data_IF_610331222541
#
_entry.id   IF_610331222541
#
_cell.length_a   1.000
_cell.length_b   1.000
_cell.length_c   1.000
_cell.angle_alpha   90.00
_cell.angle_beta   90.00
_cell.angle_gamma   90.00
#
_symmetry.space_group_name_H-M   'P 1'
#
loop_
_entity.id
_entity.type
_entity.pdbx_description
1 polymer ?
#
# COMPACT_ATOMS: atom_id res chain seq x y z
N UNK A 1 -9.98 9.80 27.13
CA UNK A 1 -9.17 9.20 26.71
C UNK A 1 -8.13 10.56 26.18
N UNK A 2 -6.61 10.48 26.85
CA UNK A 2 -5.71 11.42 26.39
C UNK A 2 -5.25 10.88 25.02
N UNK A 3 -4.25 12.16 24.89
CA UNK A 3 -4.37 12.38 22.73
C UNK A 3 -4.03 10.95 22.48
N UNK A 4 -2.59 11.14 23.26
CA UNK A 4 -1.84 9.69 23.16
C UNK A 4 -2.50 8.24 23.05
N UNK A 5 -2.98 8.37 24.33
CA UNK A 5 -4.64 6.49 23.97
C UNK A 5 -4.52 6.69 22.55
N UNK A 6 -5.61 7.88 22.37
CA UNK A 6 -6.14 7.98 21.44
C UNK A 6 -5.22 7.48 19.66
N UNK A 7 -4.34 8.49 19.74
CA UNK A 7 -3.17 7.79 19.15
C UNK A 7 -2.51 6.45 18.53
N UNK A 8 -1.95 5.87 19.55
CA UNK A 8 -1.71 4.21 19.90
C UNK A 8 -2.80 3.47 19.47
N UNK A 9 -4.05 3.63 19.51
CA UNK A 9 -5.45 2.88 19.53
C UNK A 9 -5.50 3.21 17.85
N UNK A 10 -5.81 4.17 17.36
CA UNK A 10 -5.88 4.41 15.97
C UNK A 10 -4.93 3.82 15.01
N UNK A 11 -3.47 3.48 15.64
CA UNK A 11 -2.44 2.86 14.98
C UNK A 11 -2.92 1.28 14.87
N UNK A 12 -3.19 1.12 16.03
CA UNK A 12 -3.04 -0.12 16.48
C UNK A 12 -4.26 -0.84 15.21
N UNK A 13 -5.67 -0.25 15.21
CA UNK A 13 -6.54 -0.26 14.80
C UNK A 13 -6.25 -0.31 13.08
N UNK A 14 -5.54 0.37 12.83
CA UNK A 14 -4.97 0.52 11.24
C UNK A 14 -3.90 -1.00 10.78
N UNK A 15 -2.76 -1.17 11.95
CA UNK A 15 -2.30 -2.15 11.85
C UNK A 15 -2.90 -3.29 11.04
N UNK A 16 -3.80 -3.37 12.64
CA UNK A 16 -4.63 -4.77 12.79
C UNK A 16 -5.53 -5.08 11.16
N UNK A 17 -6.09 -3.64 11.03
CA UNK A 17 -7.17 -3.50 9.35
C UNK A 17 -5.84 -3.71 8.20
N UNK A 18 -4.66 -3.56 8.14
CA UNK A 18 -3.98 -3.67 6.96
C UNK A 18 -3.71 -5.13 7.02
N UNK A 19 -3.13 -5.80 8.26
CA UNK A 19 -2.70 -7.16 7.97
C UNK A 19 -4.26 -8.13 8.18
N UNK A 20 -4.66 -7.94 8.53
CA UNK A 20 -6.35 -9.10 8.14
C UNK A 20 -6.71 -9.19 7.33
N UNK A 21 -7.06 -7.95 7.14
CA UNK A 21 -8.23 -7.42 5.84
C UNK A 21 -7.40 -6.94 4.34
N UNK A 22 -7.06 -5.77 4.57
CA UNK A 22 -6.46 -4.79 3.02
C UNK A 22 -5.54 -6.11 2.37
N UNK A 23 -4.02 -6.69 3.33
CA UNK A 23 -3.66 -7.08 2.62
C UNK A 23 -3.98 -8.58 2.02
N UNK A 24 -4.40 -9.10 2.79
CA UNK A 24 -4.77 -10.78 2.26
C UNK A 24 -6.25 -10.42 0.71
N UNK A 25 -7.26 -8.98 0.57
CA UNK A 25 -7.63 -8.74 -0.11
C UNK A 25 -7.00 -8.48 -1.30
N UNK A 26 -6.23 -7.51 -1.55
CA UNK A 26 -5.34 -7.15 -2.14
C UNK A 26 -4.55 -7.83 -3.05
N UNK A 27 -3.80 -9.11 -1.99
CA UNK A 27 -3.52 -10.46 -2.08
C UNK A 27 -3.78 -11.25 -3.55
N UNK A 28 -5.76 -11.35 -3.33
CA UNK A 28 -6.12 -12.16 -3.87
C UNK A 28 -6.68 -11.60 -5.38
N UNK A 29 -6.22 -10.40 -5.44
CA UNK A 29 -6.38 -10.13 -7.03
C UNK A 29 -4.73 -10.19 -7.74
N UNK A 30 -5.28 -11.08 -8.43
CA UNK A 30 -4.01 -11.40 -9.47
C UNK A 30 -4.07 -11.19 -10.56
N UNK A 31 -2.60 -10.88 -11.32
CA UNK A 31 -2.75 -10.35 -13.14
C UNK A 31 -1.33 -10.74 -13.78
N UNK A 32 -1.67 -11.17 -14.72
CA UNK A 32 -0.14 -11.96 -15.66
C UNK A 32 0.44 -10.47 -15.92
N UNK A 33 0.07 -9.04 -15.60
CA UNK A 33 0.58 -7.99 -16.20
C UNK A 33 0.66 -6.75 -15.44
N UNK A 34 1.66 -6.16 -15.09
CA UNK A 34 2.41 -5.13 -14.16
C UNK A 34 1.25 -4.02 -14.26
N UNK A 35 1.10 -2.87 -13.52
CA UNK A 35 0.77 -1.89 -13.64
C UNK A 35 -0.68 -2.41 -13.57
N UNK A 36 -1.78 -0.90 -13.89
CA UNK A 36 -3.09 -1.06 -13.80
C UNK A 36 -3.61 -0.44 -15.48
N UNK A 37 -4.53 -0.85 -16.01
CA UNK A 37 -5.21 -0.53 -17.20
C UNK A 37 -3.97 -0.29 -18.40
N UNK A 38 -2.80 -0.88 -18.60
CA UNK A 38 -1.63 -0.30 -19.34
C UNK A 38 -0.64 0.24 -18.93
N UNK A 39 -1.38 1.01 -17.85
CA UNK A 39 0.24 1.59 -16.96
C UNK A 39 0.99 1.33 -15.76
N UNK A 40 2.11 1.71 -15.68
CA UNK A 40 2.86 1.77 -14.48
C UNK A 40 3.24 2.53 -13.78
N UNK A 41 2.59 2.83 -13.01
CA UNK A 41 3.04 4.44 -11.73
C UNK A 41 3.76 3.74 -10.89
N UNK A 42 5.33 3.54 -10.82
CA UNK A 42 6.05 2.28 -9.68
C UNK A 42 5.44 3.47 -8.58
N UNK A 43 6.10 2.02 -7.19
CA UNK A 43 5.35 2.57 -5.96
C UNK A 43 6.10 3.84 -5.39
N UNK A 44 6.10 4.62 -4.59
CA UNK A 44 6.73 5.94 -4.16
C UNK A 44 7.90 5.61 -3.77
N UNK A 45 8.16 4.67 -3.12
CA UNK A 45 9.43 4.21 -2.23
C UNK A 45 10.71 3.97 -3.39
N UNK A 46 9.92 3.37 -4.72
CA UNK A 46 10.97 3.70 -5.92
C UNK A 46 11.02 4.43 -6.74
N UNK A 47 10.12 5.64 -6.81
CA UNK A 47 10.17 7.06 -7.47
C UNK A 47 11.78 7.80 -6.51
N UNK A 48 12.20 8.23 -7.62
CA UNK A 48 14.01 8.60 -7.30
C UNK A 48 14.88 8.05 -6.89
N UNK A 49 14.59 6.73 -6.82
CA UNK A 49 15.66 5.80 -6.52
C UNK A 49 16.23 4.80 -7.67
N UNK A 50 15.72 4.85 -8.67
CA UNK A 50 15.86 4.55 -10.14
C UNK A 50 15.58 5.90 -10.79
N UNK A 51 16.54 6.11 -11.92
CA UNK A 51 16.41 6.92 -13.13
C UNK A 51 16.01 6.36 -14.13
N UNK A 52 14.72 5.96 -14.61
CA UNK A 52 14.31 5.79 -15.53
C UNK A 52 13.37 6.63 -16.15
N UNK A 53 13.16 6.35 -17.71
CA UNK A 53 12.61 7.31 -17.96
C UNK A 53 10.91 6.94 -18.51
N UNK A 54 11.13 5.94 -18.56
CA UNK A 54 9.04 5.22 -18.71
C UNK A 54 9.21 3.76 -17.73
N UNK A 55 8.20 3.42 -17.79
CA UNK A 55 7.84 2.20 -16.94
C UNK A 55 6.85 1.34 -18.11
N UNK A 56 7.58 0.59 -18.78
CA UNK A 56 6.70 -0.02 -19.94
C UNK A 56 5.68 -1.30 -18.59
N UNK A 57 4.51 -2.03 -18.59
CA UNK A 57 3.95 -3.24 -18.46
C UNK A 57 5.01 -4.10 -18.90
N UNK A 58 5.02 -5.05 -17.53
CA UNK A 58 5.78 -6.48 -17.82
C UNK A 58 4.82 -7.20 -17.68
N UNK A 59 4.89 -8.78 -18.63
CA UNK A 59 4.10 -9.40 -18.75
C UNK A 59 4.24 -11.14 -17.93
N UNK A 60 3.57 -12.60 -17.44
CA UNK A 60 4.30 -13.19 -16.79
C UNK A 60 3.15 -14.78 -17.75
N UNK A 61 3.93 -15.60 -17.97
CA UNK A 61 2.63 -16.90 -17.82
C UNK A 61 2.43 -17.18 -16.57
N UNK A 62 2.08 -16.40 -15.46
CA UNK A 62 0.80 -16.87 -14.42
C UNK A 62 0.81 -15.59 -14.05
N UNK A 63 -0.39 -15.77 -13.18
CA UNK A 63 -0.63 -14.34 -12.70
C UNK A 63 -0.06 -14.35 -11.16
N UNK A 64 0.87 -14.37 -11.16
CA UNK A 64 2.13 -13.98 -9.91
C UNK A 64 1.89 -12.47 -9.61
N UNK A 65 1.70 -11.21 -10.42
CA UNK A 65 1.56 -10.12 -9.76
C UNK A 65 0.19 -10.06 -9.15
N UNK A 66 0.46 -9.33 -7.75
CA UNK A 66 -0.74 -8.85 -6.91
C UNK A 66 -0.79 -7.45 -7.36
N UNK A 67 -2.16 -7.10 -6.57
CA UNK A 67 -2.52 -5.59 -6.27
C UNK A 67 -1.69 -5.34 -5.11
N UNK A 68 -1.20 -3.75 -5.76
CA UNK A 68 -0.51 -2.88 -4.27
C UNK A 68 -1.07 -1.90 -4.18
N UNK A 69 -0.85 -1.35 -3.20
CA UNK A 69 -1.57 0.67 -3.09
C UNK A 69 -0.27 1.74 -3.57
N UNK A 70 1.00 0.94 -3.24
CA UNK A 70 2.26 1.69 -3.73
C UNK A 70 2.56 2.65 -2.63
N UNK A 71 1.45 3.54 -1.86
CA UNK A 71 1.61 4.39 -0.77
C UNK A 71 1.23 4.28 0.49
N UNK A 72 0.85 3.14 0.95
CA UNK A 72 -0.14 2.82 1.94
C UNK A 72 0.68 3.57 3.19
N UNK A 73 0.12 4.16 4.02
CA UNK A 73 0.83 4.69 5.40
C UNK A 73 -0.68 4.94 6.37
N UNK A 74 -1.00 5.63 7.52
CA UNK A 74 -1.81 6.38 8.08
C UNK A 74 -2.18 7.15 7.79
N UNK A 75 -1.58 8.40 6.69
CA UNK A 75 -1.98 9.54 6.17
C UNK A 75 -3.00 9.32 4.83
N UNK A 76 -2.96 7.60 4.18
CA UNK A 76 -3.78 7.62 3.08
C UNK A 76 -4.91 6.93 3.75
N UNK A 77 -5.49 6.98 4.93
CA UNK A 77 -6.46 6.12 5.36
C UNK A 77 -7.44 7.46 6.14
N UNK A 78 -8.57 6.96 6.09
CA UNK A 78 -10.09 7.84 6.71
C UNK A 78 -10.10 6.43 7.79
N UNK A 79 -10.24 7.33 9.38
CA UNK A 79 -11.06 6.66 10.58
C UNK A 79 -12.10 7.27 10.74
N UNK A 80 -13.03 6.58 11.88
CA UNK A 80 -14.07 7.02 12.20
C UNK A 80 -13.52 7.37 13.98
N UNK A 81 -14.05 8.80 13.62
CA UNK A 81 -13.50 9.66 15.14
C UNK A 81 -13.96 9.04 16.10
N UNK A 82 -15.12 8.08 16.39
CA UNK A 82 -15.71 7.48 17.32
C UNK A 82 -15.30 6.63 18.15
N UNK A 83 -15.00 5.44 16.95
CA UNK A 83 -14.54 4.03 16.91
C UNK A 83 -13.18 4.00 17.22
N UNK A 84 -12.57 4.81 15.85
CA UNK A 84 -10.79 4.97 15.23
C UNK A 84 -10.92 3.47 14.63
N UNK A 85 -11.75 3.02 14.04
CA UNK A 85 -11.64 2.09 13.43
C UNK A 85 -11.48 2.88 11.75
N UNK A 86 -10.80 1.84 10.78
CA UNK A 86 -10.89 2.20 9.24
C UNK A 86 -11.86 2.16 8.53
N UNK A 87 -12.74 3.40 8.34
CA UNK A 87 -13.98 3.32 7.26
C UNK A 87 -13.28 3.77 5.58
N UNK A 88 -11.88 4.17 5.25
CA UNK A 88 -11.80 4.01 3.92
C UNK A 88 -10.07 3.89 3.43
N UNK A 89 -9.50 3.19 2.40
CA UNK A 89 -8.34 3.63 1.98
C UNK A 89 -8.17 4.63 0.83
N UNK A 90 -7.76 5.48 0.89
CA UNK A 90 -7.32 6.34 -0.34
C UNK A 90 -6.28 6.75 -0.93
N UNK A 91 -6.09 7.66 -2.17
CA UNK A 91 -5.13 7.74 -2.81
C UNK A 91 -4.61 6.62 -3.64
N UNK A 92 -5.12 6.27 -4.36
CA UNK A 92 -4.61 5.04 -5.18
C UNK A 92 -3.93 5.45 -6.86
N UNK A 93 -3.51 6.52 -6.58
CA UNK A 93 -2.78 6.48 -7.45
C UNK A 93 -1.60 6.33 -8.30
N UNK A 94 -0.66 5.48 -7.07
CA UNK A 94 0.42 4.99 -6.99
C UNK A 94 -0.08 3.42 -7.22
N UNK A 95 -1.56 3.21 -7.26
CA UNK A 95 -1.53 1.52 -7.24
C UNK A 95 -1.38 0.92 -8.55
N UNK A 96 -1.28 -0.64 -8.66
CA UNK A 96 -0.78 -1.09 -9.67
C UNK A 96 -0.69 -2.80 -8.93
N UNK A 97 -0.56 -3.55 -10.29
CA UNK A 97 0.20 -5.11 -10.05
C UNK A 97 1.36 -5.02 -9.95
N UNK A 98 2.34 -5.67 -8.81
CA UNK A 98 3.44 -6.01 -8.72
C UNK A 98 3.99 -7.60 -8.23
N UNK A 99 5.00 -7.46 -8.14
CA UNK A 99 5.65 -8.71 -7.49
C UNK A 99 4.88 -8.65 -5.93
N UNK A 100 4.72 -9.75 -5.17
CA UNK A 100 4.58 -10.09 -4.08
C UNK A 100 4.96 -9.18 -3.00
N UNK A 101 6.48 -8.85 -3.24
CA UNK A 101 7.27 -8.19 -2.26
C UNK A 101 7.51 -6.27 -2.27
N UNK A 102 6.42 -6.01 -3.21
CA UNK A 102 5.99 -4.66 -3.62
C UNK A 102 4.83 -4.15 -2.35
N UNK A 103 3.93 -5.29 -2.04
CA UNK A 103 3.12 -5.13 -1.23
C UNK A 103 3.58 -4.14 0.41
N UNK A 104 3.87 -2.94 0.40
CA UNK A 104 4.51 -2.51 1.62
C UNK A 104 3.90 -1.64 2.22
N UNK A 105 3.84 -1.36 3.60
CA UNK A 105 3.20 -0.13 4.55
C UNK A 105 3.93 0.69 5.31
N UNK A 106 3.83 1.37 6.15
CA UNK A 106 4.55 2.19 6.93
C UNK A 106 4.80 0.97 7.85
N UNK A 107 4.26 -0.03 8.46
CA UNK A 107 5.25 -0.35 9.55
C UNK A 107 6.66 -1.32 8.89
N UNK A 108 6.36 -1.36 7.84
CA UNK A 108 7.26 -2.11 6.79
C UNK A 108 8.43 -1.60 5.73
N UNK A 109 7.74 -0.25 6.21
CA UNK A 109 8.88 0.98 5.49
C UNK A 109 9.87 1.11 6.87
N UNK A 110 9.75 1.17 8.03
CA UNK A 110 10.77 1.46 9.03
C UNK A 110 12.31 1.09 9.30
N UNK A 111 13.16 0.73 8.17
CA UNK A 111 14.45 0.79 7.71
C UNK A 111 14.92 1.85 6.94
N UNK A 112 14.03 2.89 6.87
CA UNK A 112 15.14 3.99 6.38
C UNK A 112 14.28 5.36 6.17
N UNK A 113 14.09 5.87 7.42
CA UNK A 113 13.74 7.12 7.71
C UNK A 113 14.23 7.75 8.93
N UNK A 114 15.14 8.23 9.16
CA UNK A 114 16.03 9.05 10.31
C UNK A 114 15.61 10.38 9.51
N UNK A 115 15.00 10.94 10.10
CA UNK A 115 14.62 12.68 9.87
C UNK A 115 15.70 13.58 9.13
#
# INVERSE_FOLDING_TARGET
MKYDECADLAQKNFNQFVGEKLLPELRSLKSSTTGLNGLVIPPTWILGSVDRPSWEPKTSDKEEYVMTHGDLGPHNVMMNLETLEVISIIDWEYSGYFPPGFQKWGATRGTFRTF
#
